data_IF_244241312770
#
_entry.id   IF_244241312770
#
_cell.length_a   1.000
_cell.length_b   1.000
_cell.length_c   1.000
_cell.angle_alpha   90.00
_cell.angle_beta   90.00
_cell.angle_gamma   90.00
#
_symmetry.space_group_name_H-M   'P 1'
#
loop_
_entity.id
_entity.type
_entity.pdbx_description
1 polymer ?
#
# COMPACT_ATOMS: atom_id res chain seq x y z
N UNK A 1 -6.14 -12.28 39.97
CA UNK A 1 -6.39 -13.53 39.05
C UNK A 1 -4.92 -13.48 38.62
N UNK A 2 -4.15 -14.83 38.64
CA UNK A 2 -3.15 -15.02 37.73
C UNK A 2 -3.07 -15.53 36.99
N UNK A 3 -1.93 -15.71 35.49
CA UNK A 3 -1.97 -15.94 34.47
C UNK A 3 -2.01 -17.78 34.52
N UNK A 4 -1.41 -18.40 35.71
CA UNK A 4 -1.66 -19.77 35.81
C UNK A 4 -3.52 -20.33 36.28
N UNK A 5 -4.12 -19.11 37.38
CA UNK A 5 -5.85 -19.53 37.40
C UNK A 5 -6.52 -19.50 36.17
N UNK A 6 -5.77 -17.96 35.17
CA UNK A 6 -6.30 -17.87 33.80
C UNK A 6 -6.14 -19.46 32.92
N UNK A 7 -5.43 -19.38 33.04
CA UNK A 7 -4.99 -20.82 31.94
C UNK A 7 -5.19 -22.52 32.05
N UNK A 8 -5.52 -22.00 33.49
CA UNK A 8 -6.32 -23.75 33.95
C UNK A 8 -7.58 -23.54 33.98
N UNK A 9 -8.35 -22.54 33.88
CA UNK A 9 -10.03 -22.13 33.92
C UNK A 9 -10.31 -22.10 32.29
N UNK A 10 -9.35 -21.37 31.48
CA UNK A 10 -9.37 -21.87 29.94
C UNK A 10 -9.38 -22.87 29.31
N UNK A 11 -8.44 -24.19 29.93
CA UNK A 11 -8.29 -25.41 29.64
C UNK A 11 -9.41 -26.06 30.10
N UNK A 12 -9.79 -25.75 31.35
CA UNK A 12 -11.95 -26.11 31.55
C UNK A 12 -12.33 -26.09 31.13
N UNK A 13 -12.77 -24.97 30.65
CA UNK A 13 -13.81 -24.83 29.01
C UNK A 13 -13.63 -25.21 27.69
N UNK A 14 -12.26 -25.88 27.44
CA UNK A 14 -11.58 -26.47 26.06
C UNK A 14 -11.22 -25.42 25.56
N UNK A 15 -11.36 -23.99 25.90
CA UNK A 15 -10.65 -22.94 25.22
C UNK A 15 -9.45 -22.94 24.58
N UNK A 16 -9.12 -22.75 23.64
CA UNK A 16 -7.92 -22.94 23.30
C UNK A 16 -7.90 -22.08 22.39
N UNK A 17 -6.50 -20.90 22.10
CA UNK A 17 -5.99 -20.07 21.52
C UNK A 17 -5.80 -20.06 19.99
N UNK A 18 -6.61 -19.95 19.22
CA UNK A 18 -6.96 -19.83 17.88
C UNK A 18 -6.45 -21.00 17.29
N UNK A 19 -7.53 -22.48 16.65
CA UNK A 19 -6.64 -23.44 16.69
C UNK A 19 -7.09 -23.70 15.21
N UNK A 20 -7.78 -22.88 14.13
CA UNK A 20 -8.31 -23.02 12.85
C UNK A 20 -7.33 -22.06 11.89
N UNK A 21 -5.89 -22.66 11.80
CA UNK A 21 -5.04 -22.02 10.95
C UNK A 21 -5.57 -22.41 9.19
N UNK A 22 -5.09 -21.81 8.45
CA UNK A 22 -5.68 -22.05 7.09
C UNK A 22 -4.39 -22.89 6.49
N UNK A 23 -4.86 -23.37 5.24
CA UNK A 23 -3.81 -24.21 5.06
C UNK A 23 -2.48 -23.30 4.74
N UNK A 24 -1.27 -24.16 4.80
CA UNK A 24 0.17 -23.31 3.98
C UNK A 24 -0.03 -23.11 2.48
N UNK A 25 -0.88 -23.96 1.61
CA UNK A 25 -0.97 -23.67 0.26
C UNK A 25 -1.38 -22.52 -0.11
N UNK A 26 -3.13 -22.49 0.84
CA UNK A 26 -3.84 -21.40 0.27
C UNK A 26 -3.14 -19.97 0.56
N UNK A 27 -2.00 -19.94 1.63
CA UNK A 27 -1.43 -18.36 2.40
C UNK A 27 -0.47 -18.53 1.15
N UNK A 28 0.22 -19.51 0.32
CA UNK A 28 1.60 -19.59 -0.40
C UNK A 28 0.75 -18.83 -1.71
N UNK A 29 -0.23 -19.35 -2.17
CA UNK A 29 -1.20 -18.88 -3.25
C UNK A 29 -1.26 -17.19 -2.79
N UNK A 30 -1.86 -16.88 -1.97
CA UNK A 30 -2.15 -15.71 -1.40
C UNK A 30 -1.14 -14.51 -1.64
N UNK A 31 0.05 -15.01 -1.22
CA UNK A 31 1.23 -14.12 -1.28
C UNK A 31 1.30 -14.35 -2.36
N UNK A 32 1.72 -15.15 -3.25
CA UNK A 32 1.96 -14.60 -4.83
C UNK A 32 1.32 -13.85 -5.72
N UNK A 33 -0.13 -14.03 -5.37
CA UNK A 33 -0.77 -12.84 -6.08
C UNK A 33 -0.80 -12.07 -5.71
N UNK A 34 -0.43 -11.67 -3.91
CA UNK A 34 -0.23 -9.80 -3.66
C UNK A 34 0.84 -9.34 -4.29
N UNK A 35 2.30 -10.72 -4.40
CA UNK A 35 3.63 -10.28 -4.59
C UNK A 35 3.64 -9.67 -5.96
N UNK A 36 2.42 -9.96 -7.21
CA UNK A 36 2.36 -9.39 -8.52
C UNK A 36 1.96 -8.44 -8.73
N UNK A 37 1.58 -7.25 -7.53
CA UNK A 37 0.71 -5.94 -7.61
C UNK A 37 1.78 -5.19 -6.58
N UNK A 38 0.64 -4.33 -5.69
CA UNK A 38 1.57 -3.42 -5.12
C UNK A 38 2.18 -3.62 -3.73
N UNK A 39 1.62 -4.67 -3.25
CA UNK A 39 1.97 -6.18 -2.42
C UNK A 39 3.46 -6.68 -2.20
N UNK A 40 3.80 -6.15 -3.53
CA UNK A 40 5.46 -6.37 -3.61
C UNK A 40 6.31 -5.62 -3.23
N UNK A 41 6.09 -4.89 -1.91
CA UNK A 41 6.54 -3.65 -1.41
C UNK A 41 6.36 -4.26 0.38
N UNK A 42 5.46 -4.30 0.50
CA UNK A 42 4.69 -5.49 1.79
C UNK A 42 5.85 -5.72 2.21
N UNK A 43 6.46 -5.37 3.89
CA UNK A 43 6.80 -6.15 4.46
C UNK A 43 6.26 -7.29 5.34
N UNK A 44 6.64 -8.35 5.95
CA UNK A 44 5.34 -9.91 6.86
C UNK A 44 4.80 -9.33 7.42
N UNK A 45 5.15 -8.13 7.70
CA UNK A 45 3.91 -7.60 8.94
C UNK A 45 2.74 -6.93 8.36
N UNK A 46 3.32 -6.32 7.25
CA UNK A 46 2.02 -5.63 6.32
C UNK A 46 1.44 -6.68 5.67
N UNK A 47 2.04 -7.81 4.96
CA UNK A 47 1.43 -8.96 4.40
C UNK A 47 0.63 -9.79 5.45
N UNK A 48 0.88 -9.85 6.41
CA UNK A 48 0.26 -10.95 7.59
C UNK A 48 -1.18 -9.86 7.71
N UNK A 49 -1.18 -8.39 7.56
CA UNK A 49 -2.38 -8.02 8.05
C UNK A 49 -3.18 -7.98 6.28
N UNK A 50 -2.78 -8.07 5.75
CA UNK A 50 -3.40 -7.86 4.35
C UNK A 50 -3.85 -9.00 4.26
N UNK A 51 -3.42 -10.33 4.05
CA UNK A 51 -4.14 -11.59 4.26
C UNK A 51 -5.05 -12.15 5.41
N UNK A 52 -4.85 -11.31 6.25
CA UNK A 52 -6.15 -11.49 7.21
C UNK A 52 -7.40 -10.39 6.74
N UNK A 53 -7.32 -9.62 6.36
CA UNK A 53 -8.01 -8.23 5.97
C UNK A 53 -8.70 -8.39 4.36
N UNK A 54 -8.38 -9.04 3.64
CA UNK A 54 -8.67 -9.26 2.04
C UNK A 54 -9.11 -10.16 2.44
N UNK A 55 -8.08 -11.55 2.02
CA UNK A 55 -8.19 -12.95 2.17
C UNK A 55 -8.49 -13.47 3.41
N UNK A 56 -9.13 -13.28 4.51
CA UNK A 56 -9.93 -13.80 5.85
C UNK A 56 -9.38 -14.87 6.14
N UNK A 57 -8.15 -15.06 5.90
CA UNK A 57 -7.04 -16.03 5.98
C UNK A 57 -6.44 -15.62 7.55
N UNK A 58 -6.33 -17.28 8.59
CA UNK A 58 -5.98 -17.63 9.76
C UNK A 58 -4.63 -17.94 9.73
N UNK A 59 -3.68 -17.70 10.20
CA UNK A 59 -1.99 -17.99 9.80
C UNK A 59 -0.68 -17.12 11.44
N UNK A 60 0.08 -17.65 11.68
CA UNK A 60 1.18 -17.37 12.03
C UNK A 60 2.11 -16.45 12.07
N UNK A 61 2.41 -15.24 12.20
CA UNK A 61 3.02 -14.14 11.35
C UNK A 61 4.56 -15.25 11.11
N UNK A 62 5.02 -16.08 12.02
CA UNK A 62 6.33 -16.30 11.40
C UNK A 62 6.43 -17.08 10.41
N UNK A 63 4.97 -17.87 10.05
CA UNK A 63 4.88 -18.73 8.60
C UNK A 63 4.95 -17.76 7.65
N UNK A 64 4.30 -16.50 7.54
CA UNK A 64 4.12 -15.57 7.03
C UNK A 64 5.37 -15.09 6.49
N UNK A 65 6.18 -14.70 7.68
CA UNK A 65 7.73 -14.61 7.87
C UNK A 65 8.71 -15.18 6.99
N UNK A 66 8.84 -16.71 7.10
CA UNK A 66 9.29 -17.82 6.43
C UNK A 66 8.87 -17.90 4.98
N UNK A 67 7.70 -17.95 5.16
CA UNK A 67 6.91 -17.82 3.31
C UNK A 67 7.25 -16.37 2.72
N UNK A 68 7.23 -15.44 2.79
CA UNK A 68 7.35 -14.06 2.11
C UNK A 68 9.24 -14.26 1.82
N UNK A 69 10.12 -14.68 2.71
CA UNK A 69 11.20 -15.35 2.85
C UNK A 69 11.65 -15.86 1.54
N UNK A 70 10.96 -17.13 1.15
CA UNK A 70 11.41 -18.44 0.35
C UNK A 70 10.55 -17.66 -1.00
N UNK A 71 9.84 -16.55 -0.88
CA UNK A 71 9.30 -16.29 -2.54
C UNK A 71 9.52 -14.83 -2.67
N UNK A 72 9.73 -14.12 -2.27
CA UNK A 72 10.97 -13.10 -2.50
C UNK A 72 12.12 -12.85 -1.85
N UNK A 73 13.45 -13.66 -2.19
CA UNK A 73 14.68 -13.81 -1.57
C UNK A 73 15.46 -12.67 -2.05
N UNK A 74 14.78 -11.74 -3.00
CA UNK A 74 15.53 -10.46 -3.57
C UNK A 74 15.10 -9.22 -2.54
N UNK A 75 13.66 -9.41 -2.27
CA UNK A 75 12.78 -7.45 -1.87
C UNK A 75 13.14 -7.81 -0.32
N UNK A 76 13.12 -8.41 0.57
CA UNK A 76 13.63 -8.47 1.79
C UNK A 76 15.12 -8.48 2.41
N UNK A 77 15.87 -8.10 1.93
CA UNK A 77 17.58 -7.94 1.66
C UNK A 77 17.17 -6.48 1.49
N UNK A 78 16.70 -6.21 0.65
CA UNK A 78 16.39 -4.61 -0.15
C UNK A 78 16.04 -3.68 1.13
N UNK A 79 14.67 -4.41 1.57
CA UNK A 79 14.49 -3.73 3.06
C UNK A 79 15.28 -3.66 4.01
N UNK A 80 15.73 -4.74 4.44
CA UNK A 80 17.25 -4.91 5.32
C UNK A 80 17.99 -3.49 5.39
N UNK A 81 18.33 -3.48 4.36
CA UNK A 81 19.09 -1.97 3.78
C UNK A 81 18.70 -0.75 4.18
N UNK A 82 17.44 -0.82 4.52
CA UNK A 82 16.76 0.83 4.55
C UNK A 82 16.61 1.72 3.38
N UNK A 83 17.16 1.20 2.31
CA UNK A 83 17.01 1.89 0.71
C UNK A 83 15.41 2.00 0.16
N UNK A 84 14.45 3.18 -0.12
CA UNK A 84 13.52 3.53 -0.38
C UNK A 84 13.53 2.75 -1.67
N UNK A 85 13.07 1.82 -2.19
CA UNK A 85 12.48 1.66 -3.77
C UNK A 85 11.62 2.36 -4.07
N UNK A 86 11.58 3.33 -4.73
CA UNK A 86 10.81 4.55 -5.80
C UNK A 86 9.96 3.59 -6.47
N UNK A 87 8.65 3.77 -6.46
CA UNK A 87 7.81 3.06 -7.34
C UNK A 87 8.20 4.12 -9.10
N UNK A 88 8.74 3.26 -10.09
CA UNK A 88 8.13 4.05 -10.76
C UNK A 88 7.14 3.71 -11.87
N UNK A 89 6.32 5.02 -12.01
CA UNK A 89 5.40 5.39 -12.33
C UNK A 89 5.78 5.72 -14.43
N UNK A 90 5.45 4.39 -14.61
CA UNK A 90 5.22 4.52 -16.18
C UNK A 90 4.04 5.18 -16.56
N UNK A 91 3.70 6.36 -16.91
CA UNK A 91 3.09 7.11 -17.58
C UNK A 91 3.55 7.07 -19.06
N UNK A 92 2.74 6.78 -19.92
CA UNK A 92 2.87 6.78 -21.46
C UNK A 92 3.09 8.20 -21.97
N UNK A 93 4.72 9.03 -22.06
CA UNK A 93 4.57 10.22 -22.12
C UNK A 93 3.87 10.97 -22.92
N UNK A 94 3.69 12.23 -23.22
CA UNK A 94 2.96 13.16 -24.30
C UNK A 94 3.33 12.46 -25.42
N UNK A 95 4.82 12.02 -26.12
CA UNK A 95 5.56 11.36 -27.25
C UNK A 95 4.60 9.78 -27.62
N UNK A 96 3.81 9.46 -26.94
CA UNK A 96 3.36 7.98 -27.05
C UNK A 96 1.43 8.46 -27.59
N UNK A 97 1.27 9.41 -27.31
CA UNK A 97 0.07 10.26 -27.36
C UNK A 97 0.01 11.10 -28.79
N UNK A 98 1.08 11.46 -29.32
CA UNK A 98 1.15 12.35 -30.46
C UNK A 98 0.38 11.84 -31.62
N UNK A 99 0.18 10.84 -31.93
CA UNK A 99 -1.18 10.89 -32.52
C UNK A 99 -2.60 11.08 -32.10
N UNK A 100 -3.06 11.24 -31.16
CA UNK A 100 -3.88 11.89 -30.42
C UNK A 100 -4.01 13.18 -30.74
N UNK A 101 -3.40 14.31 -30.49
CA UNK A 101 -3.12 15.37 -30.55
C UNK A 101 -2.01 15.66 -31.81
N UNK A 102 -2.92 16.48 -32.84
CA UNK A 102 -2.05 16.85 -34.00
C UNK A 102 -1.09 17.86 -34.06
N UNK A 103 -1.18 18.54 -32.37
CA UNK A 103 -0.04 19.62 -32.12
C UNK A 103 -0.80 20.74 -32.86
N UNK A 104 -1.47 20.40 -33.74
CA UNK A 104 -1.95 21.64 -34.76
C UNK A 104 -2.41 23.18 -33.42
N UNK A 105 -2.48 24.46 -33.97
CA UNK A 105 -2.76 25.57 -33.30
C UNK A 105 -4.72 25.59 -32.63
N UNK A 106 -5.07 24.96 -33.71
CA UNK A 106 -6.53 25.31 -33.71
C UNK A 106 -6.86 23.70 -32.79
N UNK A 107 -6.08 22.69 -32.89
CA UNK A 107 -6.49 21.86 -32.04
C UNK A 107 -6.41 21.75 -30.37
N UNK A 108 -5.02 22.75 -29.84
CA UNK A 108 -4.44 23.47 -29.02
C UNK A 108 -5.55 24.22 -28.73
N UNK A 109 -6.18 25.26 -29.37
CA UNK A 109 -7.54 26.07 -28.57
C UNK A 109 -8.80 25.81 -28.73
N UNK A 110 -8.64 24.68 -29.07
CA UNK A 110 -10.11 23.65 -28.77
C UNK A 110 -9.90 22.81 -27.88
N UNK A 111 -9.20 22.28 -27.29
CA UNK A 111 -8.45 21.76 -26.66
C UNK A 111 -8.29 22.49 -25.16
N UNK A 112 -7.94 23.61 -25.19
CA UNK A 112 -7.98 24.99 -24.33
C UNK A 112 -9.42 25.53 -24.26
N UNK A 113 -10.07 25.46 -25.13
CA UNK A 113 -11.85 26.16 -25.05
C UNK A 113 -12.89 24.90 -24.40
N UNK A 114 -12.76 23.40 -24.27
CA UNK A 114 -13.53 22.55 -23.94
C UNK A 114 -12.87 22.04 -22.47
N UNK A 115 -11.30 22.19 -22.23
CA UNK A 115 -10.89 21.92 -20.94
C UNK A 115 -10.52 23.27 -19.91
N UNK A 116 -10.80 24.51 -20.38
CA UNK A 116 -10.25 25.64 -19.63
C UNK A 116 -11.02 25.45 -18.40
N UNK A 117 -12.94 25.48 -18.35
CA UNK A 117 -13.41 25.50 -17.63
C UNK A 117 -13.44 24.36 -16.60
N UNK A 118 -12.97 23.40 -16.81
CA UNK A 118 -12.67 22.48 -15.91
C UNK A 118 -11.30 23.05 -14.65
N UNK A 119 -9.83 23.07 -15.51
CA UNK A 119 -9.15 23.36 -15.08
C UNK A 119 -9.33 24.55 -14.70
N UNK A 120 -9.64 25.51 -14.48
CA UNK A 120 -10.04 26.88 -14.06
C UNK A 120 -10.69 26.68 -12.53
N UNK A 121 -11.87 25.57 -12.81
CA UNK A 121 -12.76 25.09 -11.19
C UNK A 121 -11.34 24.12 -10.59
N UNK A 122 -10.52 23.49 -11.52
CA UNK A 122 -10.05 23.02 -10.82
C UNK A 122 -8.95 23.60 -9.38
N UNK A 123 -8.69 24.67 -10.48
CA UNK A 123 -7.22 25.64 -9.88
C UNK A 123 -7.91 26.73 -9.26
N UNK A 124 -8.99 26.85 -8.96
CA UNK A 124 -9.81 27.49 -7.77
C UNK A 124 -10.00 26.69 -6.69
N UNK A 125 -10.39 25.48 -6.51
CA UNK A 125 -10.30 24.68 -5.60
C UNK A 125 -9.16 24.85 -5.16
N UNK A 126 -8.14 23.78 -5.47
CA UNK A 126 -6.65 24.53 -5.47
C UNK A 126 -6.44 25.66 -4.21
N UNK A 127 -6.85 26.68 -5.41
CA UNK A 127 -6.55 28.09 -4.01
C UNK A 127 -7.16 28.25 -3.20
N UNK A 128 -8.68 27.87 -3.10
CA UNK A 128 -9.75 28.00 -1.71
C UNK A 128 -9.15 26.77 -0.78
N UNK A 129 -8.74 25.56 -1.14
CA UNK A 129 -7.75 24.63 -0.16
C UNK A 129 -6.87 25.21 0.56
N UNK A 130 -5.61 25.81 -0.07
CA UNK A 130 -4.22 26.35 -0.15
C UNK A 130 -4.92 27.85 0.49
N UNK A 131 -6.00 28.84 0.63
CA UNK A 131 -6.06 29.76 1.13
C UNK A 131 -6.38 29.83 2.87
N UNK A 132 -7.45 28.41 2.78
CA UNK A 132 -8.30 28.06 3.64
C UNK A 132 -7.28 26.94 4.54
N UNK A 133 -6.25 26.65 4.67
CA UNK A 133 -5.52 25.40 5.17
C UNK A 133 -4.69 26.40 6.28
N UNK A 134 -5.20 25.80 7.36
CA UNK A 134 -4.04 26.31 8.59
C UNK A 134 -3.17 24.95 8.41
N UNK A 135 -1.83 26.19 8.29
CA UNK A 135 -0.55 25.02 8.60
C UNK A 135 -0.31 25.35 9.69
N UNK A 136 -0.17 23.88 10.66
CA UNK A 136 -0.05 23.56 11.37
C UNK A 136 1.74 24.33 12.11
N UNK A 137 1.85 24.64 12.85
CA UNK A 137 3.21 24.74 13.38
C UNK A 137 4.12 23.52 13.48
N UNK A 138 4.75 23.18 12.64
CA UNK A 138 5.59 21.73 13.09
C UNK A 138 6.97 22.56 13.48
N UNK A 139 7.24 21.76 14.64
CA UNK A 139 8.57 22.39 15.41
C UNK A 139 9.36 21.44 14.72
N UNK A 140 9.73 21.19 13.54
CA UNK A 140 11.14 20.71 12.98
C UNK A 140 11.73 21.99 11.85
N UNK A 141 12.08 22.68 12.62
CA UNK A 141 13.61 23.21 11.62
C UNK A 141 14.20 24.04 13.19
N UNK A 142 14.45 23.85 14.36
CA UNK A 142 15.52 25.01 14.86
C UNK A 142 16.69 24.39 13.95
N UNK A 143 17.38 24.81 12.86
CA UNK A 143 18.52 25.24 12.12
C UNK A 143 19.40 25.26 13.41
N UNK A 144 20.84 25.15 13.18
CA UNK A 144 21.24 24.46 14.46
C UNK A 144 22.01 26.41 14.94
#
# INVERSE_FOLDING_TARGET
>A
MSLRSLKSKLKSFSLSRKTHFSPLNTVRAAIQEELKGPGQHYGYRSMWQTLRQKYSLTMRRDDVMTLTRELDPSGVPLRARRRFVRRVYSSCGPNHERHLFSGSRGHACLVRFVFLGVLQRDLDESREKWNTHAIRPVNQSCCP
#
